data_IF_498023026504
#
_entry.id   IF_498023026504
#
_cell.length_a   1.000
_cell.length_b   1.000
_cell.length_c   1.000
_cell.angle_alpha   90.00
_cell.angle_beta   90.00
_cell.angle_gamma   90.00
#
_symmetry.space_group_name_H-M   'P 1'
#
loop_
_entity.id
_entity.type
_entity.pdbx_description
1 polymer ?
#
# COMPACT_ATOMS: atom_id res chain seq x y z
N UNK A 1 10.62 0.04 4.55
CA UNK A 1 10.37 0.02 3.04
C UNK A 1 9.68 1.67 2.53
N UNK A 2 9.63 1.42 1.36
CA UNK A 2 8.73 3.22 0.86
C UNK A 2 7.25 2.96 0.07
N UNK A 3 6.83 3.49 -0.07
CA UNK A 3 5.49 3.43 -0.70
C UNK A 3 5.90 3.01 -2.15
N UNK A 4 6.87 3.68 -2.73
CA UNK A 4 7.39 2.98 -4.18
C UNK A 4 7.74 1.44 -4.16
N UNK A 5 8.46 0.98 -3.04
CA UNK A 5 9.10 -0.28 -3.10
C UNK A 5 7.60 -1.31 -3.03
N UNK A 6 6.94 -0.60 -1.68
CA UNK A 6 5.29 -1.40 -1.69
C UNK A 6 4.76 -1.66 -3.04
N UNK A 7 4.55 -0.23 -4.13
CA UNK A 7 3.76 -0.58 -5.37
C UNK A 7 4.53 -1.52 -6.09
N UNK A 8 5.83 -1.69 -6.23
CA UNK A 8 6.81 -2.00 -7.15
C UNK A 8 6.40 -3.88 -6.78
N UNK A 9 6.18 -4.29 -5.67
CA UNK A 9 6.25 -5.37 -5.01
C UNK A 9 4.47 -5.87 -5.54
N UNK A 10 3.97 -5.19 -5.17
CA UNK A 10 2.31 -5.20 -5.44
C UNK A 10 1.94 -5.12 -7.20
N UNK A 11 3.01 -4.52 -8.02
CA UNK A 11 2.54 -4.63 -9.26
C UNK A 11 2.46 -6.28 -10.23
N UNK A 12 3.14 -7.07 -9.06
CA UNK A 12 3.05 -8.62 -9.57
C UNK A 12 1.61 -8.96 -9.13
N UNK A 13 0.79 -9.59 -10.15
CA UNK A 13 0.18 -10.33 -10.02
C UNK A 13 0.21 -11.16 -8.97
N UNK A 14 0.79 -12.33 -8.81
CA UNK A 14 1.06 -13.30 -7.68
C UNK A 14 0.71 -12.48 -6.07
N UNK A 15 1.04 -10.97 -6.01
CA UNK A 15 1.08 -10.11 -5.14
C UNK A 15 0.24 -9.39 -4.73
N UNK A 16 -1.10 -9.34 -4.21
CA UNK A 16 -2.62 -8.70 -4.27
C UNK A 16 -2.40 -7.50 -3.21
N UNK A 17 -1.48 -8.11 -1.98
CA UNK A 17 -1.21 -7.28 -0.59
C UNK A 17 -0.18 -7.60 0.28
N UNK A 18 0.25 -6.50 1.01
CA UNK A 18 1.61 -6.55 1.80
C UNK A 18 0.72 -7.11 3.19
N UNK A 19 1.90 -7.32 4.20
CA UNK A 19 1.01 -7.72 5.35
C UNK A 19 1.94 -6.22 6.06
N UNK A 20 1.52 -5.40 6.76
CA UNK A 20 2.08 -4.34 7.95
C UNK A 20 2.24 -4.90 9.25
N UNK A 21 4.10 -5.45 9.65
CA UNK A 21 4.25 -5.47 10.65
C UNK A 21 4.99 -4.43 11.51
N UNK A 22 4.65 -4.47 12.82
CA UNK A 22 5.03 -3.94 13.72
C UNK A 22 5.73 -4.68 14.91
N UNK A 23 6.75 -4.27 15.66
CA UNK A 23 7.64 -5.51 16.61
C UNK A 23 7.34 -6.88 16.17
N UNK A 24 7.41 -7.19 15.08
CA UNK A 24 7.33 -8.76 14.73
C UNK A 24 6.27 -9.54 14.48
N UNK A 25 5.26 -8.33 14.79
CA UNK A 25 3.54 -8.79 14.56
C UNK A 25 2.96 -8.14 13.20
N UNK A 26 2.49 -8.94 12.73
CA UNK A 26 1.31 -8.57 11.55
C UNK A 26 -0.02 -7.36 12.67
N UNK A 27 0.38 -6.46 12.31
CA UNK A 27 -1.00 -5.38 12.76
C UNK A 27 -1.84 -5.12 11.45
N UNK A 28 -1.46 -5.40 10.46
CA UNK A 28 -2.66 -5.00 9.28
C UNK A 28 -2.19 -5.60 7.97
N UNK A 29 -3.20 -5.45 7.10
CA UNK A 29 -2.61 -5.94 5.37
C UNK A 29 -3.02 -4.80 4.81
N UNK A 30 -2.44 -4.37 3.98
CA UNK A 30 -2.27 -2.95 2.49
C UNK A 30 -2.62 -3.89 1.32
N UNK A 31 -3.67 -3.14 0.67
CA UNK A 31 -4.03 -3.83 -0.64
C UNK A 31 -3.64 -2.60 -1.57
N UNK A 32 -3.82 -3.26 -2.88
CA UNK A 32 -3.77 -2.32 -4.13
C UNK A 32 -4.70 -1.27 -3.92
N UNK A 33 -6.13 -1.37 -3.48
CA UNK A 33 -6.92 -0.97 -3.62
C UNK A 33 -6.43 0.47 -2.35
N UNK A 34 -5.96 0.31 -1.33
CA UNK A 34 -5.59 1.15 -0.28
C UNK A 34 -5.02 2.48 -0.92
N UNK A 35 -4.01 1.56 -1.67
CA UNK A 35 -3.21 2.59 -2.76
C UNK A 35 -4.04 3.41 -3.50
N UNK A 36 -5.19 2.77 -4.57
CA UNK A 36 -5.96 3.65 -5.10
C UNK A 36 -6.75 4.62 -4.27
N UNK A 37 -6.80 4.52 -3.12
CA UNK A 37 -7.82 5.55 -2.06
C UNK A 37 -6.86 6.60 -1.78
N UNK A 38 -5.73 6.48 -1.62
CA UNK A 38 -4.49 7.52 -0.97
C UNK A 38 -4.46 8.26 -1.88
N UNK A 39 -4.21 7.61 -3.51
CA UNK A 39 -3.71 8.66 -4.32
C UNK A 39 -5.22 9.43 -4.59
N UNK A 40 -6.38 8.86 -4.61
CA UNK A 40 -7.94 9.68 -4.92
C UNK A 40 -7.62 11.17 -3.76
N UNK A 41 -7.08 10.73 -2.49
CA UNK A 41 -6.71 11.49 -1.39
C UNK A 41 -6.10 12.96 -1.23
N UNK A 42 -5.40 12.16 -1.97
CA UNK A 42 -3.70 12.99 -2.85
C UNK A 42 -4.41 14.36 -3.23
N UNK A 43 -4.66 13.77 -4.88
CA UNK A 43 -5.62 14.29 -5.64
C UNK A 43 -6.45 15.60 -5.09
N UNK A 44 -7.49 15.40 -4.10
CA UNK A 44 -8.49 15.92 -3.76
C UNK A 44 -8.15 16.95 -2.90
N UNK A 45 -6.71 17.32 -2.23
CA UNK A 45 -5.60 18.21 -1.73
C UNK A 45 -5.56 19.10 -2.48
N UNK A 46 -5.17 19.12 -3.52
CA UNK A 46 -4.30 19.79 -4.33
C UNK A 46 -5.34 21.04 -4.94
N UNK A 47 -6.15 21.08 -4.92
CA UNK A 47 -7.52 21.84 -5.50
C UNK A 47 -7.73 22.75 -4.26
#
# INVERSE_FOLDING_TARGET
MSTDDALRIMLDPENFMLPVVENGKVVGVITRTDMVRLIERLETQND
#
